data_IF_729520044783
#
_entry.id   IF_729520044783
#
_cell.length_a   1.000
_cell.length_b   1.000
_cell.length_c   1.000
_cell.angle_alpha   90.00
_cell.angle_beta   90.00
_cell.angle_gamma   90.00
#
_symmetry.space_group_name_H-M   'P 1'
#
loop_
_entity.id
_entity.type
_entity.pdbx_description
1 polymer ?
#
# COMPACT_ATOMS: atom_id res chain seq x y z
N UNK A 1 5.06 0.72 -1.29
CA UNK A 1 4.03 2.23 -1.76
C UNK A 1 2.69 2.01 -1.85
N UNK A 2 2.52 1.43 -2.79
CA UNK A 2 0.92 0.47 -3.30
C UNK A 2 0.64 0.17 -2.11
N UNK A 3 0.66 -1.07 -1.44
CA UNK A 3 0.26 -0.90 -0.19
C UNK A 3 -0.08 -0.54 0.71
N UNK A 4 0.94 0.50 1.20
CA UNK A 4 0.74 1.46 2.27
C UNK A 4 0.05 2.14 1.77
N UNK A 5 -0.12 2.91 0.69
CA UNK A 5 -1.01 3.64 0.38
C UNK A 5 -2.42 2.95 1.16
N UNK A 6 -2.68 1.85 0.35
CA UNK A 6 -4.05 1.57 0.84
C UNK A 6 -4.33 1.05 2.15
N UNK A 7 -3.59 0.87 2.94
CA UNK A 7 -3.60 0.37 4.33
C UNK A 7 -3.97 1.95 5.27
N UNK A 8 -3.44 2.80 4.27
CA UNK A 8 -3.73 3.96 4.83
C UNK A 8 -5.21 4.83 4.71
N UNK A 9 -5.40 4.41 3.51
CA UNK A 9 -6.71 4.30 2.81
C UNK A 9 -7.88 3.98 3.84
N UNK A 10 -7.59 2.66 4.30
CA UNK A 10 -8.12 1.81 4.54
C UNK A 10 -8.71 2.27 6.15
N UNK A 11 -7.75 3.12 7.57
CA UNK A 11 -7.77 3.25 8.48
C UNK A 11 -9.11 4.65 8.07
N UNK A 12 -8.96 5.74 6.80
CA UNK A 12 -9.81 6.60 6.98
C UNK A 12 -11.64 5.73 6.19
N UNK A 13 -11.58 5.04 4.97
CA UNK A 13 -12.62 4.02 5.60
C UNK A 13 -13.57 3.47 6.24
N UNK A 14 -12.60 3.26 7.27
CA UNK A 14 -13.51 3.27 8.49
C UNK A 14 -14.24 4.05 9.14
N UNK A 15 -13.72 5.19 9.11
CA UNK A 15 -14.48 6.38 9.83
C UNK A 15 -13.25 7.07 10.49
N UNK A 16 -11.87 6.57 10.96
CA UNK A 16 -11.26 6.97 11.56
C UNK A 16 -10.29 8.05 11.21
N UNK A 17 -9.25 8.81 11.84
CA UNK A 17 -8.00 9.66 11.89
C UNK A 17 -7.33 9.02 11.79
N UNK A 18 -5.77 9.55 10.67
CA UNK A 18 -4.83 8.22 10.22
C UNK A 18 -3.71 7.73 11.73
N UNK A 19 -4.03 8.53 12.84
CA UNK A 19 -3.28 8.36 13.76
C UNK A 19 -4.15 7.12 14.45
N UNK A 20 -5.30 6.30 14.03
CA UNK A 20 -5.28 5.58 14.60
C UNK A 20 -4.64 4.22 13.79
N UNK A 21 -4.43 4.19 12.88
CA UNK A 21 -2.82 3.34 12.12
C UNK A 21 -2.28 2.52 12.97
N UNK A 22 -1.75 3.16 13.96
CA UNK A 22 -0.94 2.40 14.92
C UNK A 22 -1.96 1.24 15.65
N UNK A 23 -3.21 1.19 15.53
CA UNK A 23 -4.10 0.06 16.13
C UNK A 23 -4.91 -1.21 15.30
N UNK A 24 -4.36 -0.87 13.98
CA UNK A 24 -4.73 -1.60 12.88
C UNK A 24 -4.01 -2.74 12.94
N UNK A 25 -4.93 -4.02 13.35
CA UNK A 25 -3.94 -5.28 13.31
C UNK A 25 -4.32 -5.58 11.71
N UNK A 26 -3.29 -6.01 11.16
CA UNK A 26 -2.47 -6.42 9.93
C UNK A 26 -2.58 -7.83 9.76
N UNK A 27 -3.16 -8.97 8.82
CA UNK A 27 -2.69 -10.07 8.53
C UNK A 27 -2.21 -9.82 7.21
N UNK A 28 -0.80 -10.56 7.19
CA UNK A 28 0.30 -10.80 5.58
C UNK A 28 0.83 -12.00 5.63
N UNK A 29 -0.27 -12.55 4.53
CA UNK A 29 -0.19 -13.78 3.65
C UNK A 29 1.23 -13.60 2.60
N UNK A 30 2.08 -14.29 3.45
CA UNK A 30 3.54 -13.98 2.58
C UNK A 30 4.67 -13.26 3.05
N UNK A 31 5.57 -14.03 2.96
CA UNK A 31 7.25 -13.68 3.68
C UNK A 31 8.39 -13.54 2.04
N UNK A 32 7.81 -13.47 1.25
CA UNK A 32 8.59 -12.69 0.16
C UNK A 32 9.30 -11.03 0.55
N UNK A 33 9.89 -10.66 -0.88
CA UNK A 33 10.56 -9.58 -0.49
C UNK A 33 9.11 -8.41 -0.38
N UNK A 34 8.00 -9.03 -1.51
CA UNK A 34 6.95 -7.77 -1.17
C UNK A 34 6.32 -7.57 -0.18
N UNK A 35 5.60 -8.81 0.78
CA UNK A 35 5.47 -8.89 2.38
C UNK A 35 6.28 -7.93 2.59
N UNK A 36 7.54 -8.26 3.15
CA UNK A 36 8.64 -7.69 4.03
C UNK A 36 8.66 -6.35 3.59
N UNK A 37 8.72 -6.01 2.68
CA UNK A 37 8.78 -4.44 2.39
C UNK A 37 7.81 -3.91 2.69
N UNK A 38 6.32 -4.25 2.45
CA UNK A 38 5.23 -3.61 2.96
C UNK A 38 5.05 -3.46 4.76
N UNK A 39 5.22 -4.40 5.08
CA UNK A 39 5.64 -4.39 6.77
C UNK A 39 6.56 -3.91 7.13
N UNK A 40 7.94 -3.32 6.54
CA UNK A 40 8.92 -2.55 6.69
C UNK A 40 8.26 -0.87 6.66
N UNK A 41 7.44 -0.88 5.64
CA UNK A 41 7.02 0.68 5.30
C UNK A 41 5.84 0.99 6.32
N UNK A 42 5.17 0.08 6.69
CA UNK A 42 3.89 -0.15 7.49
C UNK A 42 4.36 0.33 8.84
N UNK A 43 5.58 0.02 9.18
CA UNK A 43 6.00 -0.40 11.19
C UNK A 43 6.77 1.14 10.67
N UNK A 44 7.73 1.73 9.94
CA UNK A 44 8.23 2.93 9.11
C UNK A 44 6.73 4.05 9.59
N UNK A 45 5.74 3.46 9.05
CA UNK A 45 4.76 4.69 9.47
C UNK A 45 4.47 4.93 10.70
N UNK A 46 3.85 3.37 10.93
CA UNK A 46 3.35 3.59 12.77
C UNK A 46 4.37 4.54 13.57
N UNK A 47 6.08 4.66 13.43
CA UNK A 47 7.01 5.02 14.39
C UNK A 47 6.54 6.42 13.90
N UNK A 48 6.48 6.66 12.45
CA UNK A 48 6.47 7.97 12.56
C UNK A 48 5.07 8.83 13.32
N UNK A 49 3.87 8.41 13.02
CA UNK A 49 2.78 8.55 13.38
C UNK A 49 2.75 8.62 14.89
N UNK A 50 3.22 7.37 16.03
CA UNK A 50 3.40 7.20 17.28
C UNK A 50 3.87 8.04 17.93
N UNK A 51 5.42 8.44 17.00
CA UNK A 51 6.94 8.75 18.02
C UNK A 51 6.93 7.77 19.01
N UNK A 52 6.41 6.39 19.04
CA UNK A 52 7.14 5.45 19.31
C UNK A 52 8.52 4.69 18.61
N UNK A 53 8.94 4.30 19.48
CA UNK A 53 9.71 2.93 19.00
C UNK A 53 9.18 1.75 18.17
N UNK A 54 9.82 1.32 17.49
CA UNK A 54 9.36 0.10 16.28
C UNK A 54 9.33 -1.02 16.76
N UNK A 55 9.63 -1.23 18.01
CA UNK A 55 8.96 -2.20 18.56
C UNK A 55 7.87 -2.65 19.03
N UNK A 56 7.28 -1.28 19.42
CA UNK A 56 5.42 -1.49 19.85
C UNK A 56 4.77 -1.40 18.59
N UNK A 57 5.19 -0.88 17.02
CA UNK A 57 4.94 -1.00 16.32
C UNK A 57 4.27 -2.80 15.56
N UNK A 58 5.35 -3.76 15.78
CA UNK A 58 5.50 -5.13 15.68
C UNK A 58 4.24 -5.58 15.80
N UNK A 59 3.73 -5.46 17.34
CA UNK A 59 2.70 -6.70 17.95
C UNK A 59 0.91 -6.36 16.69
N UNK A 60 1.10 -5.80 16.22
CA UNK A 60 0.11 -5.89 15.29
C UNK A 60 0.07 -6.09 14.03
N UNK A 61 1.02 -6.76 13.28
CA UNK A 61 1.39 -7.36 12.24
C UNK A 61 1.69 -8.70 12.08
N UNK A 62 0.44 -9.75 11.47
CA UNK A 62 0.60 -11.70 11.97
C UNK A 62 1.64 -11.73 10.24
N UNK A 63 2.93 -12.15 10.13
CA UNK A 63 3.47 -12.79 8.79
C UNK A 63 3.00 -14.27 9.10
N UNK A 64 2.12 -14.33 7.74
CA UNK A 64 2.22 -15.93 7.27
C UNK A 64 3.07 -16.53 6.18
N UNK A 65 3.94 -17.19 6.49
CA UNK A 65 4.64 -17.82 5.00
C UNK A 65 3.87 -19.18 4.90
N UNK A 66 4.69 -19.68 3.86
CA UNK A 66 3.92 -21.12 3.97
C UNK A 66 3.87 -22.28 4.25
N UNK A 67 4.51 -22.01 5.23
CA UNK A 67 4.57 -23.03 6.81
C UNK A 67 3.60 -23.01 8.07
N UNK A 68 2.83 -21.37 8.00
CA UNK A 68 2.19 -20.59 8.39
C UNK A 68 2.45 -19.37 9.62
N UNK A 69 1.64 -19.21 10.61
CA UNK A 69 2.28 -17.81 10.88
C UNK A 69 3.74 -17.59 11.81
N UNK A 70 4.50 -16.63 11.10
CA UNK A 70 5.89 -16.83 11.63
C UNK A 70 6.32 -16.39 13.12
N UNK A 71 6.59 -17.14 13.50
CA UNK A 71 7.02 -16.81 14.99
C UNK A 71 8.81 -17.26 15.50
N UNK A 72 8.95 -16.31 16.83
CA UNK A 72 10.49 -16.40 17.34
C UNK A 72 11.01 -17.97 17.45
N UNK A 73 9.60 -18.57 17.30
CA UNK A 73 10.48 -20.26 17.59
C UNK A 73 10.75 -20.89 15.95
N UNK A 74 10.15 -20.20 15.10
CA UNK A 74 10.76 -20.77 14.03
C UNK A 74 12.14 -20.82 14.08
N UNK A 75 12.06 -22.24 13.43
CA UNK A 75 13.88 -22.60 13.07
C UNK A 75 14.04 -22.44 11.67
N UNK A 76 15.01 -22.44 11.55
CA UNK A 76 15.85 -21.43 10.29
C UNK A 76 15.00 -20.60 9.87
N UNK A 77 14.26 -19.66 10.32
CA UNK A 77 13.95 -18.30 10.01
C UNK A 77 14.77 -17.90 9.11
N UNK A 78 14.06 -17.67 7.64
CA UNK A 78 14.81 -15.99 6.94
C UNK A 78 14.90 -15.35 7.81
N UNK A 79 16.54 -14.87 7.77
CA UNK A 79 16.98 -13.21 8.25
C UNK A 79 16.07 -12.25 8.03
N UNK A 80 15.72 -11.75 6.95
CA UNK A 80 15.00 -11.11 6.80
C UNK A 80 13.44 -11.07 6.98
N UNK A 81 13.08 -12.32 7.20
CA UNK A 81 11.62 -12.31 7.76
C UNK A 81 11.84 -11.87 9.97
N UNK A 82 12.61 -12.67 9.97
CA UNK A 82 12.89 -12.75 11.37
C UNK A 82 12.53 -11.38 12.18
N UNK A 83 13.06 -9.78 11.61
CA UNK A 83 12.25 -8.65 12.57
C UNK A 83 10.95 -8.87 12.43
N UNK A 84 9.98 -9.09 11.79
CA UNK A 84 8.44 -9.59 11.91
C UNK A 84 8.02 -10.30 12.58
N UNK A 85 9.12 -11.65 12.77
CA UNK A 85 8.35 -13.04 13.88
C UNK A 85 7.40 -12.41 14.56
N UNK A 86 6.12 -12.60 14.86
CA UNK A 86 5.71 -12.76 16.32
C UNK A 86 6.51 -13.26 17.77
N UNK A 87 6.55 -12.98 18.74
CA UNK A 87 6.69 -13.71 20.02
C UNK A 87 5.26 -14.39 20.74
N UNK A 88 5.12 -15.93 20.35
CA UNK A 88 4.22 -16.69 20.85
C UNK A 88 3.66 -15.95 22.63
N UNK A 89 4.50 -15.85 23.74
CA UNK A 89 3.82 -15.19 24.56
C UNK A 89 3.09 -13.81 24.57
N UNK A 90 3.00 -12.88 23.71
CA UNK A 90 2.48 -11.93 23.17
C UNK A 90 1.24 -12.19 22.05
N UNK A 91 1.23 -13.14 21.65
CA UNK A 91 -0.39 -13.88 20.72
C UNK A 91 -1.37 -14.46 21.84
N UNK A 92 -2.00 -14.32 21.65
CA UNK A 92 -2.87 -15.26 22.33
C UNK A 92 -3.33 -16.55 22.16
N UNK A 93 -2.90 -17.68 22.30
CA UNK A 93 -3.36 -18.62 21.71
C UNK A 93 -2.82 -19.12 20.41
N UNK A 94 -2.44 -18.43 19.81
CA UNK A 94 -1.32 -19.08 18.54
C UNK A 94 -0.08 -19.26 18.27
N UNK A 95 -0.05 -20.56 17.81
CA UNK A 95 1.27 -21.25 17.86
C UNK A 95 2.15 -20.79 16.41
N UNK A 96 3.37 -21.32 16.33
CA UNK A 96 4.38 -21.27 15.08
C UNK A 96 3.56 -22.36 14.46
N UNK A 97 3.61 -21.81 12.80
CA UNK A 97 2.39 -22.58 11.79
C UNK A 97 1.04 -22.59 11.83
N UNK A 98 0.41 -21.42 12.49
CA UNK A 98 -0.82 -21.50 12.61
C UNK A 98 -1.09 -21.25 11.60
N UNK A 99 -2.47 -22.16 10.52
CA UNK A 99 -3.16 -21.45 9.66
C UNK A 99 -3.53 -20.40 9.45
N UNK A 100 -3.69 -19.87 8.04
CA UNK A 100 -4.38 -18.19 8.26
C UNK A 100 -5.66 -18.38 8.30
N UNK A 101 -6.35 -19.14 8.31
CA UNK A 101 -8.08 -18.86 9.31
C UNK A 101 -7.82 -19.13 10.59
N UNK A 102 -7.11 -19.72 10.94
CA UNK A 102 -6.95 -19.93 12.84
C UNK A 102 -6.46 -18.73 13.16
N UNK A 103 -5.56 -17.56 12.19
CA UNK A 103 -5.24 -16.59 12.62
C UNK A 103 -6.17 -15.68 12.65
N UNK A 104 -6.82 -15.54 11.46
CA UNK A 104 -7.43 -14.36 11.21
C UNK A 104 -8.91 -14.88 12.16
N UNK A 105 -9.23 -15.69 12.12
CA UNK A 105 -10.15 -15.92 13.65
C UNK A 105 -10.10 -15.81 14.77
N UNK A 106 -8.81 -15.81 15.47
CA UNK A 106 -8.15 -15.44 16.54
C UNK A 106 -7.89 -13.77 16.79
N UNK A 107 -7.08 -13.02 15.36
CA UNK A 107 -6.60 -11.82 15.96
C UNK A 107 -8.27 -10.87 15.34
N UNK A 108 -8.92 -11.33 14.82
CA UNK A 108 -9.78 -10.63 14.16
C UNK A 108 -9.77 -9.23 13.31
N UNK A 109 -8.72 -9.57 11.98
CA UNK A 109 -7.76 -8.12 11.79
C UNK A 109 -8.67 -7.58 10.81
N UNK A 110 -8.33 -5.99 11.12
CA UNK A 110 -8.95 -5.05 9.82
C UNK A 110 -8.50 -5.41 8.48
N UNK A 111 -6.93 -5.94 8.47
CA UNK A 111 -6.62 -5.97 7.02
C UNK A 111 -6.03 -7.37 6.76
N UNK A 112 -6.36 -8.10 5.99
CA UNK A 112 -5.81 -9.65 5.23
C UNK A 112 -5.66 -8.30 3.95
N UNK A 113 -4.05 -9.03 3.85
CA UNK A 113 -3.60 -8.82 2.93
C UNK A 113 -2.39 -9.82 2.04
N UNK A 114 -2.89 -10.06 1.16
CA UNK A 114 -1.92 -11.09 0.31
C UNK A 114 -1.17 -10.79 -0.50
N UNK A 115 0.21 -11.31 -0.39
CA UNK A 115 1.39 -11.32 -1.40
C UNK A 115 1.96 -12.07 -1.41
N UNK A 116 1.38 -13.18 -1.53
CA UNK A 116 1.96 -15.08 -1.97
C UNK A 116 2.38 -15.22 -3.18
N UNK A 117 1.90 -14.54 -3.44
CA UNK A 117 1.89 -15.33 -5.68
C UNK A 117 1.02 -16.60 -5.84
N UNK A 118 0.15 -16.67 -4.68
CA UNK A 118 -0.57 -18.55 -4.54
C UNK A 118 -1.77 -18.03 -4.40
N UNK A 119 -2.33 -18.64 -5.84
CA UNK A 119 -3.89 -18.50 -5.79
C UNK A 119 -5.24 -19.05 -5.09
N UNK A 120 -6.12 -18.49 -4.88
CA UNK A 120 -7.39 -19.10 -4.11
C UNK A 120 -6.57 -19.36 -2.58
N UNK A 121 -5.24 -18.65 -1.90
CA UNK A 121 -5.18 -19.23 -0.28
C UNK A 121 -6.13 -18.18 0.69
N UNK A 122 -7.08 -17.39 0.19
CA UNK A 122 -8.38 -16.53 1.08
C UNK A 122 -9.47 -17.39 0.44
N UNK A 123 -9.82 -18.43 0.84
CA UNK A 123 -10.70 -19.25 0.76
C UNK A 123 -11.87 -18.96 1.02
N UNK A 124 -13.39 -19.35 0.98
CA UNK A 124 -14.50 -19.07 1.55
C UNK A 124 -14.37 -19.29 3.15
N UNK A 125 -13.89 -20.19 3.82
CA UNK A 125 -13.68 -20.51 5.49
C UNK A 125 -12.64 -18.70 5.20
N UNK A 126 -11.44 -18.14 5.47
CA UNK A 126 -10.83 -17.10 5.23
C UNK A 126 -11.97 -16.22 5.08
N UNK A 127 -12.99 -16.03 4.13
CA UNK A 127 -13.16 -14.75 3.51
C UNK A 127 -14.67 -14.86 4.95
N UNK A 128 -15.25 -16.24 5.12
CA UNK A 128 -16.11 -15.57 6.33
C UNK A 128 -15.71 -15.75 8.07
N UNK A 129 -14.08 -16.20 7.94
CA UNK A 129 -13.66 -15.62 8.82
C UNK A 129 -13.00 -14.00 9.31
N UNK A 130 -13.29 -13.36 7.96
CA UNK A 130 -12.96 -12.09 7.99
C UNK A 130 -14.67 -11.22 8.15
N UNK A 131 -15.30 -11.52 8.02
CA UNK A 131 -16.77 -11.39 8.33
C UNK A 131 -16.68 -10.84 10.07
N UNK A 132 -16.20 -11.83 10.67
CA UNK A 132 -16.27 -11.31 12.35
C UNK A 132 -14.73 -10.67 12.97
N UNK A 133 -14.38 -9.67 12.04
CA UNK A 133 -13.32 -8.51 12.10
C UNK A 133 -13.83 -8.00 13.27
N UNK A 134 -12.84 -7.28 13.84
CA UNK A 134 -13.33 -5.76 14.65
C UNK A 134 -13.52 -5.05 14.32
N UNK A 135 -13.37 -4.30 12.75
CA UNK A 135 -13.95 -3.40 12.39
C UNK A 135 -15.28 -3.92 10.99
N UNK A 136 -15.91 -3.23 11.38
CA UNK A 136 -17.11 -3.02 10.37
C UNK A 136 -17.14 -2.80 8.94
N UNK A 137 -15.83 -2.26 8.64
CA UNK A 137 -15.22 -2.30 7.34
C UNK A 137 -13.68 -2.81 7.16
N UNK A 138 -13.79 -4.36 7.31
CA UNK A 138 -12.59 -4.42 6.96
C UNK A 138 -11.89 -4.78 5.53
N UNK A 139 -10.56 -4.37 5.15
CA UNK A 139 -9.94 -4.54 4.32
C UNK A 139 -9.40 -5.99 3.49
N UNK A 140 -9.49 -6.17 2.73
CA UNK A 140 -9.15 -7.72 1.80
C UNK A 140 -8.51 -7.45 0.82
N UNK A 141 -7.13 -7.10 0.79
CA UNK A 141 -6.19 -6.95 -0.64
C UNK A 141 -5.78 -8.08 -1.48
N UNK A 142 -6.10 -8.39 -2.02
CA UNK A 142 -5.67 -9.88 -3.22
C UNK A 142 -4.39 -9.04 -4.00
N UNK A 143 -3.06 -8.80 -3.58
CA UNK A 143 -2.18 -8.27 -4.77
C UNK A 143 -2.07 -9.35 -5.42
N UNK A 144 -1.46 -10.51 -5.19
CA UNK A 144 -0.44 -11.36 -6.05
C UNK A 144 -1.13 -11.46 -7.58
N UNK A 145 -0.38 -10.89 -8.42
CA UNK A 145 -0.47 -10.80 -10.32
C UNK A 145 0.10 -12.32 -10.49
N UNK A 146 -0.22 -12.45 -12.22
CA UNK A 146 -1.26 -12.07 -12.92
C UNK A 146 -2.87 -12.69 -11.88
N UNK A 147 -4.03 -12.35 -12.38
CA UNK A 147 -5.39 -12.91 -11.89
C UNK A 147 -5.41 -13.96 -11.54
N UNK A 148 -4.90 -14.89 -11.98
CA UNK A 148 -5.05 -16.45 -11.73
C UNK A 148 -4.05 -16.59 -10.20
N UNK A 149 -3.48 -15.63 -9.83
CA UNK A 149 -2.37 -16.05 -8.72
C UNK A 149 -3.28 -15.23 -7.63
N UNK A 150 -4.30 -14.24 -7.90
CA UNK A 150 -5.22 -13.54 -7.05
C UNK A 150 -5.99 -14.38 -5.67
N UNK A 151 -5.20 -13.95 -4.73
CA UNK A 151 -5.60 -14.48 -3.28
C UNK A 151 -7.33 -15.29 -2.96
N UNK A 152 -8.12 -14.41 -3.76
CA UNK A 152 -9.34 -14.51 -3.77
C UNK A 152 -9.97 -14.06 -5.17
N UNK A 153 -11.35 -13.95 -5.20
CA UNK A 153 -11.63 -12.72 -6.65
C UNK A 153 -12.80 -11.63 -5.69
N UNK A 154 -12.96 -10.80 -6.48
CA UNK A 154 -13.68 -9.44 -5.62
C UNK A 154 -15.39 -10.37 -5.71
N UNK A 155 -15.70 -11.31 -6.46
CA UNK A 155 -17.09 -12.15 -5.94
C UNK A 155 -16.75 -12.50 -4.96
N UNK A 156 -16.04 -13.34 -4.76
CA UNK A 156 -15.99 -14.09 -3.84
C UNK A 156 -15.72 -13.36 -2.49
N UNK A 157 -14.92 -12.58 -2.27
CA UNK A 157 -15.03 -11.60 -1.26
C UNK A 157 -15.74 -11.26 -0.90
N UNK A 158 -16.85 -9.97 -1.70
CA UNK A 158 -17.79 -9.84 -1.59
C UNK A 158 -18.59 -10.69 -0.76
N UNK A 159 -19.12 -11.59 -1.54
CA UNK A 159 -19.85 -13.04 -1.36
C UNK A 159 -19.66 -13.37 0.05
N UNK A 160 -18.53 -13.73 0.47
CA UNK A 160 -18.30 -14.34 1.66
C UNK A 160 -17.86 -13.35 3.33
N UNK A 161 -16.79 -12.44 3.04
CA UNK A 161 -16.87 -11.40 3.57
C UNK A 161 -17.65 -10.33 4.25
N UNK A 162 -18.27 -10.07 3.26
CA UNK A 162 -19.58 -9.35 2.99
C UNK A 162 -19.60 -7.76 2.24
N UNK A 163 -21.03 -7.00 1.96
CA UNK A 163 -20.94 -6.03 1.09
C UNK A 163 -20.11 -5.03 1.68
N UNK A 164 -19.53 -4.76 2.94
CA UNK A 164 -18.84 -3.64 4.00
C UNK A 164 -17.51 -3.41 3.63
N UNK A 165 -17.14 -4.96 2.91
CA UNK A 165 -15.76 -4.61 2.80
C UNK A 165 -14.74 -4.11 1.74
N UNK A 166 -13.73 -3.39 2.28
CA UNK A 166 -13.07 -3.04 1.21
C UNK A 166 -12.15 -3.50 0.78
N UNK A 167 -12.46 -4.17 -0.60
CA UNK A 167 -11.77 -4.70 -1.34
C UNK A 167 -10.52 -4.10 -2.58
N UNK A 168 -9.50 -4.76 -2.65
CA UNK A 168 -8.26 -4.28 -3.62
C UNK A 168 -7.26 -5.15 -4.03
N UNK A 169 -6.70 -5.16 -5.11
CA UNK A 169 -6.49 -6.31 -5.81
C UNK A 169 -5.41 -6.05 -6.97
N UNK A 170 -4.01 -7.16 -7.09
CA UNK A 170 -3.07 -6.16 -7.72
C UNK A 170 -3.75 -6.12 -9.08
N UNK A 171 -4.44 -7.29 -9.91
CA UNK A 171 -4.93 -7.57 -11.29
C UNK A 171 -6.57 -6.92 -11.48
N UNK A 172 -6.62 -6.44 -12.19
CA UNK A 172 -8.21 -5.92 -12.28
C UNK A 172 -9.07 -6.83 -12.37
N UNK A 173 -9.90 -6.46 -11.84
CA UNK A 173 -11.89 -6.92 -11.90
C UNK A 173 -12.69 -5.78 -11.90
N UNK A 174 -13.74 -6.32 -12.11
CA UNK A 174 -15.11 -6.04 -12.01
C UNK A 174 -15.83 -5.29 -10.73
N UNK A 175 -16.14 -4.34 -10.79
CA UNK A 175 -17.15 -3.42 -9.63
C UNK A 175 -18.11 -4.41 -9.59
N UNK A 176 -18.25 -5.19 -8.42
CA UNK A 176 -19.29 -6.59 -8.02
C UNK A 176 -21.16 -5.23 -7.55
N UNK A 177 -22.04 -5.96 -8.43
CA UNK A 177 -23.13 -5.62 -8.44
C UNK A 177 -23.92 -6.13 -7.80
N UNK A 178 -24.47 -5.75 -6.37
CA UNK A 178 -25.10 -6.58 -5.48
C UNK A 178 -26.74 -6.91 -5.84
N UNK A 179 -27.39 -6.08 -6.53
CA UNK A 179 -28.59 -6.22 -7.07
C UNK A 179 -29.51 -5.22 -6.08
N UNK A 180 -29.32 -5.00 -5.15
CA UNK A 180 -29.91 -3.89 -4.24
C UNK A 180 -29.93 -2.34 -4.55
N UNK A 181 -29.06 -2.09 -5.95
CA UNK A 181 -28.69 -0.52 -6.39
C UNK A 181 -27.37 -0.34 -5.40
N UNK A 182 -26.48 -1.26 -4.85
CA UNK A 182 -25.46 -1.07 -4.15
C UNK A 182 -24.48 -2.00 -4.64
N UNK A 183 -22.93 -1.34 -4.92
CA UNK A 183 -21.83 -1.42 -5.86
C UNK A 183 -20.74 -1.81 -4.96
N UNK A 184 -20.16 -3.03 -4.78
CA UNK A 184 -19.06 -3.49 -3.84
C UNK A 184 -18.09 -2.90 -5.33
N UNK A 185 -17.21 -1.49 -4.66
CA UNK A 185 -16.24 -1.23 -5.28
C UNK A 185 -14.63 -1.69 -5.32
N UNK A 186 -14.21 -2.35 -6.50
CA UNK A 186 -13.01 -3.21 -6.81
C UNK A 186 -11.80 -2.14 -6.99
N UNK A 187 -10.81 -1.73 -5.89
CA UNK A 187 -9.76 -0.88 -6.22
C UNK A 187 -8.33 -1.52 -6.54
N UNK A 188 -7.60 -1.46 -7.37
CA UNK A 188 -6.53 -1.61 -8.51
C UNK A 188 -5.48 -1.06 -7.57
N UNK A 189 -4.59 -2.00 -6.58
CA UNK A 189 -3.42 -1.72 -5.73
C UNK A 189 -2.50 -1.91 -6.61
N UNK A 190 -1.96 -1.63 -7.35
CA UNK A 190 -1.08 -1.64 -8.49
C UNK A 190 -0.08 -0.54 -8.59
N UNK A 191 1.33 -1.42 -8.65
CA UNK A 191 2.76 0.04 -8.75
C UNK A 191 2.64 0.88 -9.57
N UNK A 192 1.98 0.83 -10.61
CA UNK A 192 1.70 1.33 -11.69
C UNK A 192 1.48 2.94 -11.03
N UNK A 193 0.95 3.38 -10.27
CA UNK A 193 0.42 4.57 -9.44
C UNK A 193 1.83 5.33 -8.82
N UNK A 194 2.77 4.12 -8.48
CA UNK A 194 4.12 4.90 -7.99
C UNK A 194 5.51 5.10 -9.06
N UNK A 195 5.67 3.30 -9.79
CA UNK A 195 7.39 3.53 -9.92
C UNK A 195 7.18 4.77 -10.94
N UNK A 196 6.42 5.23 -11.70
CA UNK A 196 6.70 6.58 -12.59
C UNK A 196 7.04 7.85 -11.89
N UNK A 197 6.30 7.86 -10.76
CA UNK A 197 6.29 8.84 -10.28
C UNK A 197 7.50 9.35 -9.47
N UNK A 198 7.91 8.10 -8.90
CA UNK A 198 9.11 7.86 -8.04
C UNK A 198 10.19 8.13 -9.48
N UNK A 199 10.27 7.44 -9.85
CA UNK A 199 11.31 7.63 -11.27
C UNK A 199 11.35 9.05 -11.70
N UNK A 200 10.42 9.67 -11.95
CA UNK A 200 10.57 11.18 -12.47
C UNK A 200 10.72 11.60 -11.25
N UNK A 201 10.29 11.94 -10.34
CA UNK A 201 11.16 12.55 -9.04
C UNK A 201 12.35 12.58 -8.83
N UNK A 202 12.82 11.76 -8.72
CA UNK A 202 14.15 11.42 -8.27
C UNK A 202 15.31 11.92 -9.76
N UNK A 203 14.91 12.08 -10.33
CA UNK A 203 15.44 12.10 -11.98
C UNK A 203 15.31 13.98 -11.63
N UNK A 204 14.17 14.19 -11.80
CA UNK A 204 14.15 15.71 -11.29
C UNK A 204 15.01 16.56 -10.18
N UNK A 205 14.77 15.99 -9.12
CA UNK A 205 15.67 16.28 -7.93
C UNK A 205 17.09 16.33 -8.17
N UNK A 206 17.36 15.09 -9.14
CA UNK A 206 19.29 14.61 -9.31
C UNK A 206 19.62 14.05 -8.44
N UNK A 207 18.87 13.27 -7.54
CA UNK A 207 19.04 12.73 -6.40
C UNK A 207 19.89 11.13 -6.74
N UNK A 208 21.07 10.75 -6.39
CA UNK A 208 21.83 9.27 -6.46
C UNK A 208 21.23 8.32 -6.03
N UNK A 209 20.44 8.73 -4.98
CA UNK A 209 19.92 7.71 -3.99
C UNK A 209 18.33 7.65 -3.70
N UNK A 210 17.28 6.69 -4.06
CA UNK A 210 15.79 6.57 -3.33
C UNK A 210 16.45 5.75 -2.12
N UNK A 211 15.50 6.69 -1.16
CA UNK A 211 15.35 6.27 0.41
C UNK A 211 14.12 5.63 0.12
N UNK A 212 14.12 5.28 1.95
CA UNK A 212 12.81 5.00 2.31
C UNK A 212 12.06 5.93 2.52
N UNK A 213 12.53 7.37 2.91
CA UNK A 213 11.70 8.59 3.13
C UNK A 213 10.85 8.97 1.87
N UNK A 214 11.32 8.91 0.79
CA UNK A 214 11.42 9.44 -0.79
C UNK A 214 10.13 8.30 -0.86
N UNK A 215 9.99 6.54 -0.94
CA UNK A 215 9.29 5.63 -0.82
C UNK A 215 8.19 6.04 0.10
N UNK A 216 8.09 6.38 0.98
CA UNK A 216 6.95 6.71 2.23
C UNK A 216 6.08 7.95 1.92
N UNK A 217 7.06 9.26 1.12
CA UNK A 217 6.18 10.01 0.69
C UNK A 217 5.78 9.88 -0.26
N UNK A 218 5.70 9.28 -1.77
CA UNK A 218 5.34 8.52 -2.56
C UNK A 218 4.11 8.05 -2.41
N UNK A 219 3.73 7.01 -1.15
CA UNK A 219 2.97 6.65 -0.48
C UNK A 219 1.83 7.46 0.01
N UNK A 220 2.53 8.00 1.02
CA UNK A 220 1.53 9.08 1.60
C UNK A 220 0.73 10.33 0.52
N UNK A 221 1.49 10.28 -0.22
CA UNK A 221 1.06 11.40 -1.32
C UNK A 221 -0.05 10.64 -2.29
N UNK A 222 -0.51 9.16 -2.84
CA UNK A 222 -1.25 8.61 -3.27
C UNK A 222 -2.40 8.14 -2.29
N UNK A 223 -1.66 7.98 -1.24
CA UNK A 223 -3.24 7.64 -0.11
C UNK A 223 -3.80 9.14 -0.15
N UNK A 224 -3.02 10.07 0.19
CA UNK A 224 -4.08 11.65 0.13
C UNK A 224 -4.88 11.95 -0.78
N UNK A 225 -4.57 11.83 -2.34
CA UNK A 225 -4.82 11.65 -3.23
C UNK A 225 -6.59 11.66 -3.54
N UNK A 226 -6.78 10.66 -2.70
CA UNK A 226 -8.09 10.86 -2.79
C UNK A 226 -9.18 11.21 -2.34
N UNK A 227 -10.54 11.55 -2.31
CA UNK A 227 -11.08 12.38 -1.43
C UNK A 227 -11.84 11.81 -0.73
N UNK A 228 -12.48 12.57 1.03
CA UNK A 228 -12.76 11.50 1.71
C UNK A 228 -14.09 10.73 1.73
N UNK A 229 -14.94 11.43 0.42
CA UNK A 229 -16.12 10.91 0.13
C UNK A 229 -15.99 9.90 -0.77
N UNK A 230 -15.01 9.28 -1.50
CA UNK A 230 -14.67 8.56 -2.25
C UNK A 230 -14.37 6.95 -1.20
N UNK A 231 -13.46 7.28 -0.67
CA UNK A 231 -12.86 6.69 1.11
C UNK A 231 -13.80 5.83 1.74
N UNK A 232 -14.94 7.11 1.90
CA UNK A 232 -16.07 6.16 2.64
C UNK A 232 -17.17 5.59 2.14
N UNK A 233 -16.74 5.43 0.70
CA UNK A 233 -17.53 4.34 -0.05
C UNK A 233 -16.73 2.81 -0.52
N UNK A 234 -15.51 3.45 0.02
CA UNK A 234 -14.39 2.14 -0.13
C UNK A 234 -13.46 1.84 -0.91
N UNK A 235 -13.14 3.23 -2.03
CA UNK A 235 -12.63 3.38 -2.98
C UNK A 235 -11.32 4.00 -2.79
N UNK A 236 -10.13 3.43 -2.53
CA UNK A 236 -9.06 3.78 -2.04
C UNK A 236 -8.02 4.57 -3.01
N UNK A 237 -8.43 4.26 -4.53
CA UNK A 237 -7.22 4.36 -5.56
C UNK A 237 -7.86 5.09 -6.26
N UNK A 238 -7.44 5.96 -7.31
CA UNK A 238 -7.67 6.71 -8.01
C UNK A 238 -8.11 6.31 -9.58
N UNK A 239 -8.67 6.64 -10.47
CA UNK A 239 -9.03 6.12 -11.78
C UNK A 239 -7.48 6.11 -12.35
N UNK A 240 -7.71 4.88 -13.10
CA UNK A 240 -6.69 5.09 -13.96
C UNK A 240 -6.37 6.61 -14.82
N UNK A 241 -7.51 6.55 -15.66
CA UNK A 241 -7.21 7.75 -16.37
C UNK A 241 -6.61 8.89 -16.37
N UNK A 242 -6.75 9.79 -14.50
CA UNK A 242 -5.74 10.23 -13.99
C UNK A 242 -4.46 10.08 -13.84
N UNK A 243 -3.78 8.65 -13.96
CA UNK A 243 -2.57 8.21 -13.90
C UNK A 243 -1.51 9.57 -14.44
N UNK A 244 -1.58 10.33 -14.98
CA UNK A 244 -0.48 11.43 -15.40
C UNK A 244 -0.49 12.42 -14.70
N UNK A 245 -1.54 12.77 -13.78
CA UNK A 245 -2.08 13.48 -13.00
C UNK A 245 -1.15 13.24 -11.58
N UNK A 246 -1.47 11.53 -11.41
CA UNK A 246 -0.94 11.26 -9.88
C UNK A 246 0.82 11.04 -10.58
N UNK A 247 1.20 11.01 -11.26
CA UNK A 247 2.55 10.65 -11.68
C UNK A 247 3.03 11.82 -10.99
N UNK A 248 2.38 12.90 -12.04
CA UNK A 248 2.92 14.40 -11.20
C UNK A 248 2.94 14.50 -9.83
N UNK A 249 2.55 14.41 -9.69
CA UNK A 249 1.67 14.58 -7.60
C UNK A 249 2.79 13.55 -6.81
N UNK A 250 3.05 12.51 -7.30
CA UNK A 250 3.97 12.04 -6.52
C UNK A 250 5.29 12.07 -6.82
N UNK A 251 5.70 12.20 -8.11
CA UNK A 251 6.76 12.55 -8.38
C UNK A 251 7.14 14.29 -7.37
N UNK A 252 6.41 15.30 -7.34
CA UNK A 252 6.35 16.11 -6.69
C UNK A 252 6.90 16.21 -5.12
N UNK A 253 5.65 14.52 -4.68
CA UNK A 253 6.15 14.34 -3.26
C UNK A 253 7.69 13.99 -2.83
N UNK A 254 8.10 12.78 -4.18
CA UNK A 254 9.01 12.22 -4.30
C UNK A 254 10.36 13.31 -4.23
N UNK A 255 10.57 14.21 -4.84
CA UNK A 255 11.39 15.47 -5.41
C UNK A 255 11.38 16.09 -4.17
N UNK A 256 10.23 16.29 -3.11
CA UNK A 256 10.38 17.35 -1.91
C UNK A 256 11.09 16.68 -1.12
N UNK A 257 10.66 15.02 -0.79
CA UNK A 257 11.26 13.80 -0.29
C UNK A 257 12.65 14.62 0.27
N UNK A 258 13.42 14.25 -1.36
CA UNK A 258 14.87 14.17 -1.80
C UNK A 258 15.34 15.89 -0.97
N UNK A 259 14.31 16.96 -0.98
CA UNK A 259 15.15 17.79 -0.53
C UNK A 259 15.30 17.88 0.77
N UNK A 260 14.29 17.59 1.25
CA UNK A 260 14.27 17.63 2.88
C UNK A 260 14.94 16.76 3.59
N UNK A 261 15.58 15.40 3.24
CA UNK A 261 16.79 14.80 3.26
C UNK A 261 18.26 15.17 2.43
N UNK A 262 18.12 16.59 2.73
CA UNK A 262 19.44 17.18 1.98
C UNK A 262 20.60 16.11 0.82
N UNK A 263 19.31 15.75 -0.43
CA UNK A 263 19.74 15.04 -1.40
C UNK A 263 19.53 15.60 -2.52
N UNK A 264 19.21 16.55 -2.89
CA UNK A 264 18.48 17.00 -4.15
C UNK A 264 19.81 17.83 -4.82
N UNK A 265 20.17 17.43 -5.95
CA UNK A 265 21.52 18.52 -6.59
C UNK A 265 21.06 19.01 -7.61
N UNK A 266 19.46 19.13 -7.94
CA UNK A 266 19.27 19.67 -8.97
C UNK A 266 18.89 18.95 -10.61
N UNK A 267 18.72 19.34 -11.62
CA UNK A 267 18.71 18.60 -12.76
C UNK A 267 19.01 19.76 -14.40
N UNK A 268 19.37 19.99 -14.82
CA UNK A 268 19.57 20.59 -16.09
C UNK A 268 19.53 22.17 -15.49
N UNK A 269 18.76 22.86 -16.30
CA UNK A 269 19.00 24.75 -15.71
C UNK A 269 18.38 25.01 -14.21
N UNK A 270 17.64 23.68 -13.29
CA UNK A 270 17.43 24.12 -12.26
C UNK A 270 17.88 23.02 -11.10
N UNK A 271 18.69 24.36 -10.03
CA UNK A 271 19.47 23.88 -9.28
C UNK A 271 19.01 23.50 -7.79
N UNK A 272 19.50 22.76 -7.05
CA UNK A 272 19.36 22.59 -5.22
C UNK A 272 18.79 23.64 -4.99
N UNK A 273 19.09 25.10 -4.92
CA UNK A 273 18.55 25.86 -4.43
C UNK A 273 17.15 26.25 -4.61
N UNK A 274 17.00 26.13 -5.87
CA UNK A 274 15.68 26.90 -6.46
C UNK A 274 14.39 25.71 -6.38
N UNK A 275 14.96 24.30 -6.35
CA UNK A 275 14.10 23.37 -6.18
C UNK A 275 13.82 23.41 -4.20
N UNK A 276 14.43 23.78 -3.29
CA UNK A 276 14.29 23.70 -2.04
C UNK A 276 13.50 25.08 -1.51
N UNK A 277 13.12 26.29 -2.60
CA UNK A 277 12.22 27.34 -2.27
C UNK A 277 11.15 27.13 -2.82
N UNK A 278 10.83 26.10 -3.64
CA UNK A 278 9.46 25.68 -4.18
C UNK A 278 8.39 25.47 -3.36
N UNK A 279 6.95 26.11 -3.50
CA UNK A 279 6.17 25.56 -3.40
C UNK A 279 5.65 23.75 -3.48
N UNK A 280 4.87 23.56 -2.99
CA UNK A 280 4.38 22.15 -3.27
C UNK A 280 3.35 22.32 -4.88
N UNK A 281 2.49 23.09 -5.04
CA UNK A 281 2.42 23.43 -6.54
C UNK A 281 3.19 24.09 -7.51
N UNK A 282 4.18 24.69 -7.31
CA UNK A 282 5.31 25.20 -8.09
C UNK A 282 6.37 23.81 -8.39
N UNK A 283 6.64 22.60 -7.62
CA UNK A 283 7.05 21.66 -7.61
C UNK A 283 6.31 20.46 -8.35
N UNK A 284 4.68 20.20 -8.53
CA UNK A 284 3.88 19.58 -9.08
C UNK A 284 4.27 20.22 -10.70
N UNK A 285 4.38 21.42 -10.82
CA UNK A 285 4.46 22.30 -11.98
C UNK A 285 5.61 22.12 -12.90
N UNK A 286 6.73 21.94 -12.31
CA UNK A 286 7.62 21.40 -12.56
C UNK A 286 8.00 20.23 -12.56
N UNK A 287 7.05 18.87 -12.08
CA UNK A 287 7.31 18.02 -12.68
C UNK A 287 6.56 17.74 -14.04
N UNK A 288 5.15 18.53 -14.00
CA UNK A 288 4.16 18.44 -15.16
C UNK A 288 4.83 18.72 -16.57
N UNK A 289 5.80 20.16 -16.13
CA UNK A 289 6.70 20.56 -17.35
C UNK A 289 7.61 19.38 -17.73
N UNK A 290 7.83 18.88 -17.27
CA UNK A 290 8.91 17.70 -17.48
C UNK A 290 8.53 16.33 -18.09
N UNK A 291 6.96 16.24 -18.06
CA UNK A 291 6.87 14.87 -18.53
C UNK A 291 7.01 14.86 -20.21
N UNK A 292 7.48 14.05 -20.86
CA UNK A 292 6.84 13.65 -22.46
C UNK A 292 5.88 13.53 -22.03
N UNK A 293 5.35 14.18 -23.72
CA UNK A 293 3.48 14.07 -24.47
C UNK A 293 4.21 13.85 -26.10
N UNK A 294 3.78 12.93 -26.20
CA UNK A 294 3.66 12.32 -27.34
C UNK A 294 3.32 13.54 -28.60
N UNK A 295 3.90 14.59 -28.64
CA UNK A 295 3.12 15.83 -29.17
C UNK A 295 4.22 15.37 -30.46
N UNK A 296 4.11 15.88 -31.78
CA UNK A 296 5.19 15.66 -33.04
C UNK A 296 5.71 17.22 -32.90
N UNK A 297 6.96 17.59 -32.49
CA UNK A 297 7.82 18.72 -32.78
C UNK A 297 7.85 18.66 -34.47
N UNK A 298 7.22 20.17 -34.98
CA UNK A 298 7.76 20.05 -36.58
C UNK A 298 9.10 20.06 -36.88
N UNK A 299 9.61 19.04 -37.56
CA UNK A 299 11.36 18.88 -38.14
C UNK A 299 11.24 20.42 -39.03
N UNK A 300 12.05 21.26 -38.35
CA UNK A 300 12.61 22.96 -38.82
C UNK A 300 14.06 21.84 -39.28
N UNK A 301 13.99 22.14 -40.75
CA UNK A 301 15.41 21.50 -41.15
C UNK A 301 15.96 23.10 -41.50
N UNK A 302 16.93 23.39 -41.18
CA UNK A 302 17.45 24.80 -40.80
C UNK A 302 18.35 24.46 -42.31
N UNK A 303 18.59 25.47 -43.38
CA UNK A 303 19.04 25.89 -44.77
C UNK A 303 20.41 26.12 -44.54
#
# INVERSE_FOLDING_TARGET
GVALAGLLGTVRSQGRPLSDFVNQKIVVAGAGSAGLGVLKMAINAVAKISGCSETAAKSQFFLIDKNGLVTTERNNLDPAAAPFAQNPRDIDGLTEGASIVEVVKKVKPHVLLGLSGVGGIFNEEVLKAMRESVSTKPAIFAMSNPTMNAECTAIDAFNHAGEHIVFASGSPFENVDFGNGNVGHVNQANNMYLFPGIGLGTLLSGAHLITDGMLQAAAECLASYMSEEDILKGILYPSVDSIRDVTAEVGAAVLRAAVEEDLAEGQGDVGPRELAHMSKEETVEYVRRNMWFPVYSPLVHEK
#
